data_IF_567205305377
#
_entry.id   IF_567205305377
#
_cell.length_a   1.000
_cell.length_b   1.000
_cell.length_c   1.000
_cell.angle_alpha   90.00
_cell.angle_beta   90.00
_cell.angle_gamma   90.00
#
_symmetry.space_group_name_H-M   'P 1'
#
loop_
_entity.id
_entity.type
_entity.pdbx_description
1 polymer ?
#
# COMPACT_ATOMS: atom_id res chain seq x y z
N UNK A 1 4.23 1.57 2.64
CA UNK A 1 4.87 1.07 1.56
C UNK A 1 4.35 2.01 0.35
N UNK A 2 5.24 1.95 -0.95
CA UNK A 2 4.54 2.48 -2.08
C UNK A 2 3.67 0.96 -2.36
N UNK A 3 2.92 1.28 -3.47
CA UNK A 3 2.05 0.56 -4.55
C UNK A 3 1.68 0.79 -5.32
N UNK A 4 2.34 0.19 -6.41
CA UNK A 4 1.66 0.33 -8.16
C UNK A 4 1.46 -0.60 -9.22
N UNK A 5 0.38 -0.56 -9.76
CA UNK A 5 0.05 -1.83 -10.85
C UNK A 5 0.72 -1.65 -11.69
N UNK A 6 1.66 -1.39 -12.08
CA UNK A 6 2.56 -0.97 -13.06
C UNK A 6 3.77 -0.40 -12.75
N UNK A 7 4.16 -0.19 -13.83
CA UNK A 7 5.80 0.71 -14.23
C UNK A 7 5.72 2.18 -13.80
N UNK A 8 6.45 2.79 -13.14
CA UNK A 8 6.62 4.10 -12.50
C UNK A 8 7.68 5.21 -13.40
N UNK A 9 9.02 4.31 -13.83
CA UNK A 9 10.12 5.12 -14.67
C UNK A 9 10.69 4.85 -15.69
N UNK A 10 9.61 3.35 -16.47
CA UNK A 10 9.99 3.09 -17.76
C UNK A 10 9.53 4.02 -18.94
N UNK A 11 10.15 3.93 -19.98
CA UNK A 11 9.50 4.85 -21.37
C UNK A 11 8.71 4.50 -21.71
N UNK A 12 7.99 3.48 -21.61
CA UNK A 12 6.54 2.80 -22.02
C UNK A 12 6.01 1.66 -20.82
N UNK A 13 5.05 2.04 -20.23
CA UNK A 13 4.41 1.69 -19.11
C UNK A 13 4.38 -0.14 -19.12
N UNK A 14 4.60 -0.82 -18.31
CA UNK A 14 4.40 -1.87 -18.09
C UNK A 14 2.78 -1.82 -16.82
N UNK A 15 2.27 -2.74 -17.29
CA UNK A 15 1.19 -3.36 -16.75
C UNK A 15 1.45 -4.86 -15.88
N UNK A 16 1.35 -4.51 -14.25
CA UNK A 16 1.67 -5.83 -13.43
C UNK A 16 0.41 -5.90 -12.89
N UNK A 17 0.11 -7.23 -13.55
CA UNK A 17 -0.75 -7.92 -12.78
C UNK A 17 -0.63 -8.92 -11.56
N UNK A 18 0.48 -8.92 -11.14
CA UNK A 18 1.20 -10.21 -10.43
C UNK A 18 0.75 -9.88 -8.97
N UNK A 19 0.95 -8.88 -8.40
CA UNK A 19 -0.02 -8.54 -7.28
C UNK A 19 -1.78 -8.79 -7.29
N UNK A 20 -2.34 -7.91 -7.70
CA UNK A 20 -4.26 -7.80 -8.18
C UNK A 20 -4.31 -9.59 -8.15
N UNK A 21 -3.55 -10.28 -8.85
CA UNK A 21 -3.81 -11.49 -9.44
C UNK A 21 -3.38 -12.63 -7.96
N UNK A 22 -2.73 -11.95 -7.02
CA UNK A 22 -2.18 -12.86 -6.50
C UNK A 22 -2.94 -12.22 -4.98
N UNK A 23 -3.26 -11.54 -4.91
CA UNK A 23 -4.62 -11.43 -3.89
C UNK A 23 -5.49 -11.78 -4.15
N UNK A 24 -6.55 -11.90 -5.19
CA UNK A 24 -7.33 -12.67 -5.75
C UNK A 24 -7.45 -14.06 -5.89
N UNK A 25 -6.15 -14.53 -6.36
CA UNK A 25 -6.50 -16.05 -6.05
C UNK A 25 -6.41 -16.57 -4.33
N UNK A 26 -5.55 -15.69 -3.30
CA UNK A 26 -5.64 -16.42 -2.17
C UNK A 26 -6.87 -16.01 -1.67
N UNK A 27 -7.47 -15.01 -1.39
CA UNK A 27 -9.08 -14.61 -1.28
C UNK A 27 -9.94 -16.13 -2.39
N UNK A 28 -10.33 -16.40 -3.33
CA UNK A 28 -10.62 -17.69 -3.98
C UNK A 28 -10.09 -19.00 -3.23
N UNK A 29 -9.17 -18.98 -3.58
CA UNK A 29 -8.23 -20.36 -2.88
C UNK A 29 -8.01 -20.66 -1.53
N UNK A 30 -7.74 -20.11 -0.95
CA UNK A 30 -7.68 -19.69 0.68
C UNK A 30 -8.35 -19.55 1.56
N UNK A 31 -9.57 -18.53 1.26
CA UNK A 31 -10.42 -17.92 2.06
C UNK A 31 -9.66 -16.86 3.22
N UNK A 32 -8.78 -16.44 2.40
CA UNK A 32 -7.84 -15.15 3.32
C UNK A 32 -8.29 -13.76 3.27
N UNK A 33 -8.36 -13.61 4.51
CA UNK A 33 -8.25 -11.86 4.24
C UNK A 33 -7.65 -10.88 4.24
N UNK A 34 -7.40 -10.52 3.54
CA UNK A 34 -6.08 -9.42 3.21
C UNK A 34 -6.37 -8.29 3.73
N UNK A 35 -5.31 -7.75 4.50
CA UNK A 35 -5.66 -6.15 4.40
C UNK A 35 -4.10 -5.68 4.10
N UNK A 36 -4.76 -4.44 3.21
CA UNK A 36 -3.10 -3.57 2.29
C UNK A 36 -3.37 -2.35 2.72
N UNK A 37 -2.05 -2.43 3.54
CA UNK A 37 -1.99 -0.69 4.17
C UNK A 37 -0.45 -0.09 3.40
N UNK A 38 -1.18 1.09 2.45
CA UNK A 38 -0.74 2.11 1.90
C UNK A 38 -0.31 3.08 2.31
N UNK A 39 1.08 3.69 1.97
CA UNK A 39 1.47 5.00 2.78
C UNK A 39 0.67 5.83 2.10
N UNK A 40 0.31 7.08 2.34
CA UNK A 40 -0.35 8.55 1.75
C UNK A 40 0.57 9.34 2.29
N UNK A 41 1.39 10.41 1.45
CA UNK A 41 2.61 11.47 1.80
C UNK A 41 2.59 12.58 0.60
N UNK A 42 3.31 13.49 1.06
CA UNK A 42 3.32 14.72 -0.55
C UNK A 42 3.65 14.18 -1.88
N UNK A 43 4.37 12.69 -1.77
CA UNK A 43 5.49 12.57 -3.24
C UNK A 43 3.80 11.00 -3.65
N UNK A 44 2.84 11.66 -3.09
CA UNK A 44 2.20 9.89 -3.62
C UNK A 44 1.87 10.15 -5.30
N UNK A 45 2.14 8.72 -5.67
CA UNK A 45 1.61 8.48 -6.64
C UNK A 45 0.43 8.61 -7.10
N UNK A 46 -0.42 9.62 -8.18
CA UNK A 46 -1.97 9.40 -8.67
C UNK A 46 -2.35 9.06 -8.52
N UNK A 47 -1.80 7.79 -9.95
CA UNK A 47 -2.31 6.38 -10.57
C UNK A 47 -2.70 5.50 -9.51
N UNK A 48 -1.66 5.57 -8.04
CA UNK A 48 -2.15 4.08 -7.46
C UNK A 48 -3.03 4.35 -6.68
N UNK A 49 -4.00 5.34 -6.74
CA UNK A 49 -5.95 5.28 -5.97
C UNK A 49 -6.33 4.50 -7.03
N UNK A 50 -6.46 4.25 -8.07
CA UNK A 50 -6.89 4.20 -9.47
C UNK A 50 -6.84 2.44 -9.29
N UNK A 51 -5.56 2.05 -9.12
CA UNK A 51 -4.96 0.54 -9.02
C UNK A 51 -5.75 -0.01 -7.66
N UNK A 52 -5.51 0.51 -6.41
CA UNK A 52 -6.25 0.32 -5.00
C UNK A 52 -7.45 -0.04 -4.73
N UNK A 53 -8.23 1.26 -5.74
CA UNK A 53 -9.95 1.26 -6.14
C UNK A 53 -10.38 -0.17 -6.48
N UNK A 54 -9.89 -1.05 -7.67
CA UNK A 54 -9.90 -1.44 -8.57
C UNK A 54 -9.65 -3.38 -7.29
N UNK A 55 -8.88 -3.13 -6.85
CA UNK A 55 -8.89 -4.19 -5.76
C UNK A 55 -10.15 -4.79 -4.95
N UNK A 56 -10.63 -4.01 -4.61
CA UNK A 56 -12.03 -4.33 -3.50
C UNK A 56 -13.21 -5.17 -4.63
N UNK A 57 -12.96 -4.71 -5.89
CA UNK A 57 -13.94 -5.64 -6.70
C UNK A 57 -13.94 -7.02 -6.38
N UNK A 58 -12.84 -7.64 -5.91
CA UNK A 58 -12.36 -8.91 -5.91
C UNK A 58 -13.26 -9.66 -4.95
N UNK A 59 -13.77 -8.54 -3.76
CA UNK A 59 -14.57 -9.20 -2.72
C UNK A 59 -16.16 -9.60 -3.78
N UNK A 60 -15.99 -8.21 -4.53
CA UNK A 60 -17.75 -8.79 -5.44
C UNK A 60 -18.09 -10.01 -6.32
N UNK A 61 -16.34 -10.24 -6.50
CA UNK A 61 -16.25 -11.53 -7.15
C UNK A 61 -16.24 -12.87 -6.55
N UNK A 62 -15.47 -12.85 -5.20
CA UNK A 62 -15.99 -13.62 -4.45
C UNK A 62 -17.14 -14.77 -3.89
N UNK A 63 -18.05 -13.50 -3.95
CA UNK A 63 -19.31 -13.68 -3.40
C UNK A 63 -20.51 -13.94 -4.70
N UNK A 64 -19.98 -14.01 -5.68
CA UNK A 64 -21.14 -13.42 -6.99
C UNK A 64 -20.87 -15.05 -7.51
N UNK A 65 -20.76 -16.56 -7.05
CA UNK A 65 -21.28 -17.34 -8.08
C UNK A 65 -21.98 -18.28 -6.29
N UNK A 66 -23.21 -19.21 -6.41
CA UNK A 66 -23.46 -19.45 -5.82
C UNK A 66 -23.25 -20.85 -5.45
N UNK A 67 -22.23 -21.44 -6.11
CA UNK A 67 -21.27 -22.77 -6.73
C UNK A 67 -20.07 -22.59 -6.21
N UNK A 68 -19.07 -21.17 -6.39
CA UNK A 68 -17.86 -20.97 -4.85
C UNK A 68 -18.76 -20.35 -3.94
N UNK A 69 -18.05 -21.30 -3.48
CA UNK A 69 -18.34 -21.21 -1.50
C UNK A 69 -17.07 -19.92 -0.98
N UNK A 70 -16.86 -19.06 -1.70
CA UNK A 70 -15.45 -18.15 -1.27
C UNK A 70 -15.94 -17.38 -0.40
N UNK A 71 -15.11 -16.94 0.62
CA UNK A 71 -15.33 -15.82 2.09
C UNK A 71 -14.57 -15.45 2.60
N UNK A 72 -12.99 -15.20 1.56
CA UNK A 72 -11.89 -14.07 1.68
C UNK A 72 -12.22 -12.97 1.52
N UNK A 73 -11.35 -12.03 1.59
CA UNK A 73 -11.80 -10.40 1.78
C UNK A 73 -10.72 -9.80 1.82
N UNK A 74 -10.72 -8.90 1.05
CA UNK A 74 -9.37 -7.51 0.83
C UNK A 74 -9.94 -6.30 1.13
N UNK A 75 -9.57 -5.91 2.22
CA UNK A 75 -9.40 -4.33 2.90
C UNK A 75 -7.85 -3.74 2.46
N UNK A 76 -8.65 -2.48 2.43
CA UNK A 76 -7.39 -1.33 2.14
C UNK A 76 -7.58 -0.03 2.62
N UNK A 77 -6.41 0.48 3.13
CA UNK A 77 -6.55 1.70 4.47
C UNK A 77 -5.56 2.39 3.49
N UNK A 78 -5.24 3.45 3.72
CA UNK A 78 -4.40 4.80 3.58
C UNK A 78 -3.69 5.13 5.00
N UNK A 79 -1.92 4.72 5.24
CA UNK A 79 -1.84 4.82 6.39
C UNK A 79 -0.97 6.83 6.06
N UNK A 80 -1.51 7.89 7.05
CA UNK A 80 -1.41 9.43 6.67
C UNK A 80 -0.63 9.62 8.08
N UNK A 81 0.46 10.04 7.92
CA UNK A 81 1.13 10.71 8.87
C UNK A 81 1.17 12.08 9.24
N UNK A 82 0.74 12.44 10.74
CA UNK A 82 0.21 13.48 10.44
C UNK A 82 1.72 14.55 10.08
N UNK A 83 1.34 15.75 9.67
CA UNK A 83 2.16 16.81 8.52
C UNK A 83 2.66 15.93 7.10
N UNK A 84 2.24 15.01 6.61
CA UNK A 84 2.42 14.58 5.70
C UNK A 84 2.74 15.66 4.39
N UNK A 85 2.19 16.86 4.41
CA UNK A 85 1.89 17.32 3.65
C UNK A 85 2.29 18.97 3.65
N UNK A 86 3.07 19.10 4.81
CA UNK A 86 4.01 19.75 5.82
C UNK A 86 5.61 19.63 5.45
N UNK A 87 5.94 19.19 4.37
CA UNK A 87 7.24 18.38 4.22
C UNK A 87 7.86 18.91 2.70
N UNK A 88 9.04 19.50 3.25
CA UNK A 88 9.86 20.12 2.43
C UNK A 88 11.03 21.59 2.70
N UNK A 89 11.71 22.43 1.58
CA UNK A 89 12.33 23.42 2.33
C UNK A 89 12.02 24.09 3.14
N UNK A 90 12.18 24.69 3.56
CA UNK A 90 11.27 25.71 4.92
C UNK A 90 11.40 27.47 3.53
N UNK A 91 12.47 27.43 3.40
CA UNK A 91 12.40 28.57 2.23
C UNK A 91 12.30 27.74 0.98
N UNK A 92 11.94 28.77 -0.29
CA UNK A 92 12.07 28.26 -1.62
C UNK A 92 11.97 29.49 -2.43
N UNK A 93 13.10 29.58 -3.14
CA UNK A 93 13.28 30.78 -4.25
C UNK A 93 13.17 31.98 -3.28
N UNK A 94 13.39 32.25 -2.15
CA UNK A 94 13.55 33.10 -0.94
C UNK A 94 12.10 33.52 -0.46
N UNK A 95 10.91 32.65 -0.77
CA UNK A 95 9.90 32.64 0.15
C UNK A 95 10.07 31.72 1.16
N UNK A 96 9.29 31.71 2.57
CA UNK A 96 8.78 30.86 3.31
C UNK A 96 7.82 29.61 2.90
N UNK A 97 7.68 28.63 3.16
CA UNK A 97 7.07 27.49 2.13
C UNK A 97 6.04 27.29 3.34
N UNK A 98 5.86 27.28 4.68
CA UNK A 98 5.01 26.79 5.63
C UNK A 98 5.39 25.29 6.02
N UNK A 99 6.37 24.86 5.18
CA UNK A 99 6.68 23.45 5.53
C UNK A 99 7.43 23.42 6.73
N UNK A 100 6.83 23.10 8.06
CA UNK A 100 7.32 22.56 9.17
C UNK A 100 8.13 21.21 9.43
N UNK A 101 8.35 20.15 8.44
CA UNK A 101 9.13 18.93 8.33
C UNK A 101 10.38 19.34 7.26
N UNK A 102 11.55 18.35 7.24
CA UNK A 102 12.13 18.34 6.25
C UNK A 102 12.07 17.28 5.04
N UNK A 103 12.01 17.20 3.71
CA UNK A 103 11.42 17.04 2.90
C UNK A 103 11.11 15.16 3.14
N UNK A 104 10.47 14.55 2.47
CA UNK A 104 10.52 13.27 2.69
C UNK A 104 10.42 12.37 3.58
N UNK A 105 10.30 12.82 5.60
CA UNK A 105 10.51 12.36 6.53
C UNK A 105 8.93 11.99 7.12
N UNK A 106 7.76 12.57 6.48
CA UNK A 106 6.76 12.06 6.89
C UNK A 106 5.62 11.07 6.79
N UNK A 107 6.22 9.80 6.41
CA UNK A 107 5.72 8.28 5.54
C UNK A 107 5.92 7.00 6.46
N UNK A 108 5.10 6.43 6.35
CA UNK A 108 5.11 5.14 6.42
C UNK A 108 6.16 4.45 5.56
N UNK A 109 7.48 3.72 5.37
CA UNK A 109 8.12 3.48 4.22
C UNK A 109 8.69 2.27 4.58
N UNK A 110 7.89 1.43 5.21
CA UNK A 110 8.13 0.01 5.85
C UNK A 110 7.46 -0.74 4.48
N UNK A 111 8.55 -1.80 4.00
CA UNK A 111 8.52 -2.35 2.97
C UNK A 111 8.17 -4.17 3.27
N UNK A 112 6.98 -4.81 3.89
CA UNK A 112 7.26 -5.99 4.26
C UNK A 112 5.39 -6.61 3.75
N UNK A 113 5.36 -8.14 3.62
CA UNK A 113 4.51 -8.39 3.90
C UNK A 113 4.39 -9.69 4.99
N UNK A 114 2.96 -10.20 5.81
CA UNK A 114 3.02 -11.04 6.39
C UNK A 114 1.75 -11.98 6.72
N UNK A 115 2.15 -13.05 6.55
CA UNK A 115 0.28 -14.02 6.64
C UNK A 115 0.94 -14.71 8.28
N UNK A 116 -0.25 -15.34 8.10
CA UNK A 116 -0.12 -16.62 9.41
C UNK A 116 1.11 -17.51 9.57
N UNK A 117 1.68 -17.63 8.65
CA UNK A 117 3.44 -18.61 9.15
C UNK A 117 4.75 -18.08 8.50
N UNK A 118 4.28 -16.74 7.47
CA UNK A 118 5.60 -16.90 7.10
C UNK A 118 5.73 -15.07 6.93
N UNK A 119 7.16 -14.18 7.50
CA UNK A 119 6.90 -12.70 6.99
C UNK A 119 7.88 -12.66 6.20
N UNK A 120 7.74 -11.44 5.22
CA UNK A 120 8.85 -11.17 4.41
C UNK A 120 9.37 -9.50 4.66
N UNK A 121 10.48 -9.30 4.57
CA UNK A 121 10.96 -7.67 4.39
C UNK A 121 11.79 -7.73 3.51
N UNK A 122 11.52 -6.12 2.95
CA UNK A 122 12.61 -5.71 1.84
C UNK A 122 12.68 -4.62 2.00
N UNK A 123 13.55 -4.31 0.55
CA UNK A 123 13.57 -2.71 0.34
C UNK A 123 13.15 -2.19 -0.69
N UNK A 124 12.35 -3.18 -1.90
CA UNK A 124 11.55 -2.83 -3.00
C UNK A 124 10.48 -2.46 -2.67
N UNK A 125 9.75 -1.12 -2.88
CA UNK A 125 8.28 -0.75 -3.04
C UNK A 125 7.99 -1.88 -4.09
N UNK A 126 6.39 -1.80 -4.06
CA UNK A 126 5.58 -2.52 -4.74
C UNK A 126 4.94 -2.52 -6.18
N UNK A 127 6.17 -1.57 -6.71
CA UNK A 127 5.77 -1.47 -7.71
C UNK A 127 6.90 -1.97 -8.61
N UNK A 128 6.47 -2.24 -10.60
CA UNK A 128 7.17 -3.26 -11.14
C UNK A 128 8.86 -2.64 -11.07
N UNK A 129 8.60 -1.46 -11.20
CA UNK A 129 10.26 -1.08 -11.61
C UNK A 129 11.67 -1.76 -10.54
N UNK A 130 11.21 -1.60 -9.44
CA UNK A 130 11.72 -1.57 -8.21
C UNK A 130 12.02 -3.56 -7.96
N UNK A 131 11.28 -4.10 -8.53
CA UNK A 131 11.64 -5.92 -8.71
C UNK A 131 12.51 -6.04 -10.31
N UNK A 132 11.97 -5.65 -11.29
CA UNK A 132 13.01 -6.13 -12.65
C UNK A 132 13.87 -4.70 -12.90
N UNK A 133 14.05 -3.69 -12.54
CA UNK A 133 15.17 -1.79 -12.93
C UNK A 133 15.77 -2.07 -12.16
N UNK A 134 15.67 -2.13 -10.83
CA UNK A 134 16.65 -1.79 -9.98
C UNK A 134 17.40 -3.10 -9.15
N UNK A 135 18.04 -2.64 -8.14
CA UNK A 135 18.85 -3.74 -7.38
C UNK A 135 18.20 -3.64 -5.73
N UNK A 136 17.76 -4.67 -5.49
CA UNK A 136 16.95 -4.71 -3.71
C UNK A 136 17.43 -6.43 -3.40
N UNK A 137 16.90 -5.88 -1.56
CA UNK A 137 17.41 -7.31 -1.09
C UNK A 137 15.95 -7.73 -0.36
N UNK A 138 15.58 -8.84 -0.30
CA UNK A 138 14.69 -9.67 0.49
C UNK A 138 15.03 -10.50 1.38
N UNK A 139 14.33 -10.54 2.59
CA UNK A 139 14.58 -11.48 3.61
C UNK A 139 13.29 -12.21 3.88
N UNK A 140 12.75 -13.30 3.83
CA UNK A 140 11.91 -14.49 4.33
C UNK A 140 12.59 -15.52 5.16
N UNK A 141 11.50 -15.25 6.04
CA UNK A 141 10.94 -16.42 7.02
C UNK A 141 9.96 -17.20 7.94
N UNK A 142 9.98 -17.89 8.14
CA UNK A 142 9.05 -18.77 8.73
C UNK A 142 9.35 -19.33 9.98
N UNK A 143 9.82 -17.90 10.76
CA UNK A 143 10.60 -17.86 12.43
C UNK A 143 8.72 -17.44 13.20
N UNK A 144 8.36 -18.15 14.03
CA UNK A 144 7.57 -17.94 14.69
C UNK A 144 7.23 -16.62 15.48
N UNK A 145 8.33 -16.20 16.06
CA UNK A 145 8.64 -14.58 17.07
C UNK A 145 8.53 -13.75 15.16
N UNK A 146 9.21 -14.06 15.05
CA UNK A 146 9.39 -12.34 13.71
C UNK A 146 8.25 -12.41 12.97
N UNK A 147 7.34 -13.65 12.45
CA UNK A 147 5.74 -13.70 12.53
C UNK A 147 4.91 -12.84 13.20
N UNK A 148 4.87 -13.30 14.45
CA UNK A 148 4.01 -12.64 15.33
C UNK A 148 4.69 -11.09 15.54
N UNK A 149 5.83 -10.53 15.62
CA UNK A 149 6.40 -9.14 15.42
C UNK A 149 5.85 -8.34 14.38
N UNK A 150 6.17 -9.15 13.11
CA UNK A 150 5.42 -8.42 12.01
C UNK A 150 3.75 -8.30 12.03
N UNK A 151 2.99 -9.26 12.13
CA UNK A 151 1.86 -8.75 12.75
C UNK A 151 1.10 -8.07 13.55
N UNK A 152 1.91 -7.93 14.88
CA UNK A 152 2.02 -6.50 15.67
C UNK A 152 2.31 -5.37 15.47
N UNK A 153 3.14 -5.07 14.77
CA UNK A 153 3.45 -3.88 13.89
C UNK A 153 2.62 -3.27 13.43
N UNK A 154 2.31 -4.54 11.97
CA UNK A 154 0.77 -4.32 10.85
C UNK A 154 -0.48 -3.90 11.28
N UNK A 155 -0.64 -4.99 13.16
CA UNK A 155 -1.71 -4.23 13.47
C UNK A 155 -1.60 -2.32 14.19
N UNK A 156 -0.72 -2.64 14.74
CA UNK A 156 -0.55 -1.29 15.27
C UNK A 156 -0.85 0.10 14.09
N UNK A 157 0.16 -0.26 13.23
CA UNK A 157 -0.42 0.86 12.16
C UNK A 157 -1.81 0.70 11.44
N UNK A 158 -2.21 -0.23 11.26
CA UNK A 158 -3.50 -1.12 10.81
C UNK A 158 -4.73 -0.27 11.24
N UNK A 159 -4.91 -0.06 13.02
CA UNK A 159 -5.81 0.31 14.07
C UNK A 159 -5.15 1.40 14.64
N UNK A 160 -4.52 2.12 13.97
CA UNK A 160 -3.77 3.47 14.60
C UNK A 160 -4.89 4.20 13.84
N UNK A 161 -5.49 5.81 14.92
CA UNK A 161 -5.38 6.90 13.85
C UNK A 161 -5.05 7.33 12.72
N UNK A 162 -3.99 7.18 12.39
CA UNK A 162 -3.44 7.43 10.75
C UNK A 162 -3.92 6.88 10.13
N UNK A 163 -4.48 5.05 10.41
CA UNK A 163 -5.30 4.70 8.96
C UNK A 163 -6.59 4.96 8.37
N UNK A 164 -6.75 5.25 7.37
CA UNK A 164 -7.83 5.35 7.16
C UNK A 164 -8.52 4.89 5.39
N UNK A 165 -9.86 4.34 5.33
CA UNK A 165 -10.45 3.63 4.11
C UNK A 165 -9.92 4.54 2.76
N UNK A 166 -10.21 3.83 1.59
CA UNK A 166 -9.44 4.54 0.35
C UNK A 166 -10.87 5.74 -0.08
N UNK A 167 -11.88 4.97 0.39
CA UNK A 167 -13.02 5.76 0.21
C UNK A 167 -13.29 6.71 0.54
N UNK A 168 -13.15 7.53 1.77
CA UNK A 168 -12.82 8.44 2.51
C UNK A 168 -12.29 9.92 1.81
N UNK A 169 -11.19 9.50 0.97
CA UNK A 169 -10.58 10.19 -0.04
C UNK A 169 -10.86 10.71 -1.51
N UNK A 170 -11.99 10.36 -1.45
CA UNK A 170 -12.44 10.74 -3.27
C UNK A 170 -13.41 12.14 -2.51
N UNK A 171 -14.07 12.29 -1.08
CA UNK A 171 -15.09 13.17 -1.14
C UNK A 171 -14.09 14.49 -0.70
N UNK A 172 -12.85 14.26 -0.31
CA UNK A 172 -11.88 15.74 -0.27
C UNK A 172 -11.46 16.33 -1.53
N UNK A 173 -11.38 15.37 -2.42
CA UNK A 173 -10.82 15.97 -3.86
C UNK A 173 -12.56 16.64 -4.92
N UNK A 174 -13.18 16.86 -4.74
CA UNK A 174 -15.00 16.96 -4.77
C UNK A 174 -14.76 18.39 -4.13
N UNK A 175 -14.63 18.41 -3.10
CA UNK A 175 -15.31 19.75 -2.08
C UNK A 175 -14.16 21.07 -2.56
N UNK A 176 -12.49 20.67 -3.35
CA UNK A 176 -11.70 21.72 -3.30
C UNK A 176 -11.55 22.08 -4.71
N UNK A 177 -13.43 22.33 -5.66
CA UNK A 177 -13.02 22.82 -7.13
C UNK A 177 -13.91 23.92 -7.20
#
# INVERSE_FOLDING_TARGET
MEWLGQSQHTKKTVYWSSLSSAISEVLFSKHAKVKVLVAYWANFIEKTELYLKSLPYTNVLCYSSKQNRCSGSVEIKYHKVPGYNLTGPAIHKRKRTGNIYPGYTRVNHGKYAVSDVRGHISTSNLVWDYFYTTAGVSFGTYNPAIVSQLQEIFEADWNSPYAAPIEELSNSHADSS
#
